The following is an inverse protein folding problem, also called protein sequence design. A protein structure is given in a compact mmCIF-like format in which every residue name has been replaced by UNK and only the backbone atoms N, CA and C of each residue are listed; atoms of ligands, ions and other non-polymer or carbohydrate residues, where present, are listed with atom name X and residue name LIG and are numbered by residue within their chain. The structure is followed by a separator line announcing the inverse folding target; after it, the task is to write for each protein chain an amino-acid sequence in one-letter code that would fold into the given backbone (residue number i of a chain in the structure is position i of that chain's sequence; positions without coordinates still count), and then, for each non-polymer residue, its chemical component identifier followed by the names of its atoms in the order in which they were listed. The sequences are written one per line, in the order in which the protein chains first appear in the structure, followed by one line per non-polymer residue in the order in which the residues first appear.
data_IF_900170082590
#
_entry.id   IF_900170082590
#
_cell.length_a   1.000
_cell.length_b   1.000
_cell.length_c   1.000
_cell.angle_alpha   90.00
_cell.angle_beta   90.00
_cell.angle_gamma   90.00
#
_symmetry.space_group_name_H-M   'P 1'
#
loop_
_entity.id
_entity.type
_entity.pdbx_description
1 polymer ?
#
# COMPACT_ATOMS: atom_id res chain seq x y z
N UNK A 1 17.95 -6.67 -35.55
CA UNK A 1 19.00 -7.44 -34.44
C UNK A 1 18.08 -8.46 -34.13
N UNK A 2 19.22 -9.47 -34.16
CA UNK A 2 18.76 -10.79 -33.26
C UNK A 2 19.23 -10.52 -31.88
N UNK A 3 18.05 -10.53 -31.47
CA UNK A 3 18.41 -11.06 -29.15
C UNK A 3 19.59 -12.38 -29.49
N UNK A 4 20.20 -12.45 -28.61
CA UNK A 4 21.14 -14.02 -28.15
C UNK A 4 20.31 -14.64 -27.17
N UNK A 5 20.34 -15.72 -27.67
CA UNK A 5 19.78 -16.67 -27.20
C UNK A 5 19.51 -17.22 -25.81
N UNK A 6 21.28 -16.30 -25.17
CA UNK A 6 21.50 -16.46 -24.16
C UNK A 6 21.10 -14.99 -22.71
N UNK A 7 19.98 -14.24 -23.44
CA UNK A 7 20.04 -12.60 -22.54
C UNK A 7 19.12 -13.71 -21.38
N UNK A 8 19.77 -13.51 -20.29
CA UNK A 8 19.21 -13.61 -18.79
C UNK A 8 19.63 -12.58 -17.96
N UNK A 9 18.99 -12.15 -17.10
CA UNK A 9 19.19 -11.07 -16.19
C UNK A 9 19.96 -11.74 -15.10
N UNK A 10 21.10 -11.45 -14.52
CA UNK A 10 22.32 -12.10 -13.90
C UNK A 10 21.20 -11.24 -12.21
N UNK A 11 21.28 -9.74 -12.18
CA UNK A 11 20.67 -9.13 -10.91
C UNK A 11 19.55 -8.58 -11.05
N UNK A 12 18.68 -7.83 -10.16
CA UNK A 12 17.84 -7.11 -10.08
C UNK A 12 17.29 -6.02 -11.16
N UNK A 13 18.69 -5.10 -11.10
CA UNK A 13 18.65 -3.82 -12.43
C UNK A 13 18.51 -4.20 -13.61
N UNK A 14 18.77 -5.43 -14.23
CA UNK A 14 19.07 -5.80 -15.01
C UNK A 14 17.85 -6.40 -15.25
N UNK A 15 16.71 -7.34 -14.45
CA UNK A 15 15.67 -7.63 -14.87
C UNK A 15 14.50 -7.03 -14.76
N UNK A 16 14.75 -5.78 -14.17
CA UNK A 16 13.65 -4.53 -14.02
C UNK A 16 13.75 -3.94 -15.10
N UNK A 17 15.13 -3.55 -15.56
CA UNK A 17 15.50 -3.04 -16.98
C UNK A 17 14.93 -2.98 -18.05
N UNK A 18 15.09 -5.27 -17.97
CA UNK A 18 14.59 -5.97 -19.23
C UNK A 18 13.09 -5.65 -19.32
N UNK A 19 12.24 -5.48 -18.64
CA UNK A 19 11.11 -5.68 -18.21
C UNK A 19 10.33 -4.43 -18.70
N UNK A 20 11.07 -3.60 -17.69
CA UNK A 20 10.65 -2.11 -18.18
C UNK A 20 10.87 -1.68 -20.07
N UNK A 21 12.11 -2.19 -20.24
CA UNK A 21 12.51 -2.15 -21.81
C UNK A 21 11.14 -2.74 -22.56
N UNK A 22 10.95 -4.08 -21.96
CA UNK A 22 9.65 -4.78 -23.07
C UNK A 22 8.12 -4.15 -23.18
N UNK A 23 7.97 -3.43 -22.07
CA UNK A 23 6.91 -2.77 -21.83
C UNK A 23 6.29 -1.55 -22.12
N UNK A 24 7.68 -0.53 -22.74
CA UNK A 24 7.59 0.15 -23.46
C UNK A 24 7.87 0.10 -25.08
N UNK A 25 8.44 -1.05 -25.47
CA UNK A 25 8.63 -1.70 -26.95
C UNK A 25 6.65 -1.97 -27.61
N UNK A 26 6.44 -2.43 -26.02
CA UNK A 26 5.00 -2.83 -26.42
C UNK A 26 3.91 -1.41 -26.81
N UNK A 27 3.92 -0.85 -25.68
CA UNK A 27 3.63 0.31 -25.78
C UNK A 27 3.74 1.05 -27.16
N UNK A 28 4.77 1.08 -27.73
CA UNK A 28 5.37 1.81 -29.02
C UNK A 28 5.05 1.01 -30.25
N UNK A 29 4.85 -0.11 -30.22
CA UNK A 29 3.83 -1.31 -31.17
C UNK A 29 2.58 -0.53 -31.40
N UNK A 30 1.91 -0.32 -30.40
CA UNK A 30 0.74 -0.27 -30.08
C UNK A 30 0.28 1.27 -30.66
N UNK A 31 1.11 2.52 -30.30
CA UNK A 31 0.59 3.97 -30.46
C UNK A 31 1.86 4.21 -31.55
N UNK A 32 2.10 3.27 -32.56
CA UNK A 32 2.86 3.57 -33.59
C UNK A 32 2.08 3.37 -34.93
N UNK A 33 2.57 4.99 -35.61
CA UNK A 33 1.35 5.08 -36.24
C UNK A 33 2.16 4.58 -38.09
N UNK A 34 3.29 4.40 -37.90
CA UNK A 34 4.24 4.48 -39.19
C UNK A 34 5.16 3.17 -39.26
N UNK A 35 4.79 1.96 -38.46
CA UNK A 35 5.96 0.41 -39.00
C UNK A 35 4.68 -0.12 -39.69
N UNK A 36 5.47 -1.18 -40.61
CA UNK A 36 5.51 -2.15 -41.52
C UNK A 36 4.98 -3.88 -40.26
N UNK A 37 4.19 -4.04 -41.17
CA UNK A 37 3.60 -5.25 -40.18
C UNK A 37 4.69 -6.25 -39.67
N UNK A 38 5.51 -6.86 -40.53
CA UNK A 38 6.85 -7.48 -40.22
C UNK A 38 7.54 -6.46 -39.13
N UNK A 39 7.46 -5.48 -39.34
CA UNK A 39 8.90 -4.87 -37.74
C UNK A 39 8.11 -4.58 -36.67
N UNK A 40 6.70 -4.27 -36.71
CA UNK A 40 5.88 -4.84 -35.95
C UNK A 40 5.89 -6.04 -34.38
N UNK A 41 6.05 -7.17 -35.73
CA UNK A 41 6.00 -8.74 -35.34
C UNK A 41 7.54 -8.85 -34.61
N UNK A 42 8.38 -8.12 -35.08
CA UNK A 42 9.84 -8.23 -35.04
C UNK A 42 9.71 -7.61 -33.72
N UNK A 43 9.29 -6.42 -33.08
CA UNK A 43 9.58 -5.64 -32.01
C UNK A 43 8.65 -6.48 -30.77
N UNK A 44 7.51 -7.17 -31.07
CA UNK A 44 6.99 -7.52 -30.31
C UNK A 44 7.77 -9.15 -29.37
N UNK A 45 8.21 -9.60 -30.57
CA UNK A 45 9.33 -10.78 -30.26
C UNK A 45 10.44 -10.56 -29.28
N UNK A 46 10.58 -9.32 -29.60
CA UNK A 46 12.18 -8.79 -28.66
C UNK A 46 11.18 -8.48 -27.69
N UNK A 47 10.29 -8.45 -27.16
CA UNK A 47 9.42 -7.86 -26.01
C UNK A 47 9.64 -9.09 -25.43
N UNK A 48 9.03 -10.28 -25.78
CA UNK A 48 8.76 -11.56 -25.23
C UNK A 48 9.83 -11.87 -24.91
N UNK A 49 11.13 -12.03 -25.73
CA UNK A 49 12.23 -12.45 -25.50
C UNK A 49 13.05 -11.81 -24.48
N UNK A 50 12.54 -10.50 -24.14
CA UNK A 50 13.07 -9.66 -23.02
C UNK A 50 12.13 -10.07 -21.57
N UNK A 51 10.94 -10.15 -21.58
CA UNK A 51 9.81 -10.55 -20.52
C UNK A 51 10.07 -11.74 -19.92
N UNK A 52 10.40 -12.75 -21.03
CA UNK A 52 11.01 -14.59 -20.65
C UNK A 52 12.76 -14.36 -20.09
N UNK A 53 13.36 -13.69 -20.62
CA UNK A 53 15.00 -12.89 -19.66
C UNK A 53 14.44 -12.54 -18.28
N UNK A 54 13.75 -11.27 -18.13
CA UNK A 54 13.50 -11.12 -17.09
C UNK A 54 12.75 -11.91 -15.55
N UNK A 55 11.45 -13.06 -16.31
CA UNK A 55 11.17 -13.63 -15.52
C UNK A 55 11.87 -14.61 -14.99
N UNK A 56 12.95 -15.53 -15.69
CA UNK A 56 14.18 -16.49 -15.54
C UNK A 56 14.69 -16.05 -14.36
N UNK A 57 14.59 -14.66 -13.51
CA UNK A 57 15.04 -14.25 -12.79
C UNK A 57 13.79 -13.78 -11.73
N UNK A 58 12.95 -13.03 -12.36
CA UNK A 58 11.95 -12.23 -11.11
C UNK A 58 11.13 -13.66 -10.70
N UNK A 59 10.64 -14.17 -11.47
CA UNK A 59 10.01 -15.94 -10.47
C UNK A 59 10.69 -16.67 -9.86
N UNK A 60 10.26 -16.60 -8.79
CA UNK A 60 10.76 -17.47 -7.36
C UNK A 60 9.89 -18.82 -8.08
N UNK A 61 11.10 -19.92 -8.17
CA UNK A 61 10.98 -21.16 -7.91
C UNK A 61 10.31 -21.96 -7.09
N UNK A 62 10.53 -21.32 -5.89
CA UNK A 62 9.95 -21.55 -4.39
C UNK A 62 9.06 -20.83 -4.15
N UNK A 63 8.46 -21.45 -3.61
CA UNK A 63 7.63 -20.67 -3.00
C UNK A 63 7.83 -19.78 -1.48
N UNK A 64 8.00 -18.94 -1.39
CA UNK A 64 8.64 -18.61 0.30
C UNK A 64 7.14 -18.47 1.07
N UNK A 65 7.15 -19.33 2.65
CA UNK A 65 6.27 -19.40 3.60
C UNK A 65 5.96 -18.15 4.40
N UNK A 66 4.54 -17.62 4.41
CA UNK A 66 4.27 -16.56 4.55
C UNK A 66 4.36 -16.26 6.44
N UNK A 67 4.77 -14.92 7.10
CA UNK A 67 4.67 -14.85 8.58
C UNK A 67 3.15 -14.17 8.61
N UNK A 68 2.85 -13.98 9.98
CA UNK A 68 1.64 -13.63 10.54
C UNK A 68 0.90 -12.14 9.79
N UNK A 69 1.82 -11.31 9.80
CA UNK A 69 1.61 -10.06 9.11
C UNK A 69 1.29 -10.35 7.84
N UNK A 70 1.32 -11.16 7.19
CA UNK A 70 1.26 -11.35 5.61
C UNK A 70 2.49 -10.85 4.69
N UNK A 71 4.02 -10.71 5.64
CA UNK A 71 5.46 -10.96 5.32
C UNK A 71 6.07 -12.21 4.16
N UNK A 72 6.40 -12.06 3.20
CA UNK A 72 7.48 -13.53 3.09
C UNK A 72 8.49 -13.94 3.91
N UNK A 73 8.75 -15.21 4.52
CA UNK A 73 9.71 -15.93 5.81
C UNK A 73 10.17 -16.72 4.85
N UNK A 74 11.55 -16.68 4.77
CA UNK A 74 12.56 -17.61 4.72
C UNK A 74 12.37 -19.03 5.61
N UNK A 75 12.16 -20.18 5.04
CA UNK A 75 11.89 -21.19 6.10
C UNK A 75 13.37 -21.96 6.60
N UNK A 76 13.57 -21.31 7.82
CA UNK A 76 14.72 -21.86 8.82
C UNK A 76 13.58 -23.02 9.39
N UNK A 77 13.65 -23.60 9.38
CA UNK A 77 12.88 -25.14 10.03
C UNK A 77 12.52 -24.74 11.60
N UNK A 78 10.69 -25.22 11.56
CA UNK A 78 9.62 -25.03 12.41
C UNK A 78 9.08 -23.70 12.99
N UNK A 79 8.06 -23.45 12.23
CA UNK A 79 6.59 -23.48 12.80
C UNK A 79 5.35 -23.23 11.54
N UNK A 80 4.10 -23.12 12.51
CA UNK A 80 3.43 -23.74 11.27
C UNK A 80 2.43 -22.72 10.73
N UNK A 81 2.22 -22.67 9.00
CA UNK A 81 1.82 -21.45 8.36
C UNK A 81 0.33 -21.22 9.27
N UNK A 82 0.20 -20.12 9.41
CA UNK A 82 -1.29 -19.26 9.04
C UNK A 82 -1.66 -18.44 8.30
N UNK A 83 -2.58 -18.59 7.26
CA UNK A 83 -2.90 -17.68 6.19
C UNK A 83 -3.55 -16.55 5.84
N UNK A 84 -2.79 -16.02 4.75
CA UNK A 84 -3.54 -14.64 4.56
C UNK A 84 -3.70 -15.24 2.72
N UNK A 85 -4.45 -13.77 1.74
CA UNK A 85 -5.15 -14.84 0.74
C UNK A 85 -4.35 -14.51 -0.76
N UNK A 86 -4.15 -15.26 -1.86
CA UNK A 86 -3.17 -15.38 -2.60
C UNK A 86 -2.66 -14.35 -3.25
N UNK A 87 -1.72 -14.16 -3.92
CA UNK A 87 -1.82 -13.29 -4.85
C UNK A 87 -1.44 -14.26 -5.98
N UNK A 88 -2.03 -13.52 -7.22
CA UNK A 88 -2.00 -14.49 -7.91
C UNK A 88 -0.36 -14.90 -8.80
N UNK A 89 0.75 -13.86 -8.21
CA UNK A 89 1.83 -14.11 -8.48
C UNK A 89 3.10 -13.88 -7.59
N UNK A 90 3.88 -14.53 -6.98
CA UNK A 90 4.89 -14.49 -5.93
C UNK A 90 6.37 -13.86 -7.11
N UNK A 91 6.59 -12.90 -6.57
CA UNK A 91 8.49 -12.14 -7.40
C UNK A 91 9.03 -12.08 -6.45
N UNK A 92 10.39 -11.70 -6.81
CA UNK A 92 11.92 -11.64 -6.23
C UNK A 92 11.48 -10.15 -5.64
N UNK A 93 11.21 -9.00 -6.39
CA UNK A 93 10.97 -7.73 -6.07
C UNK A 93 9.74 -7.92 -5.16
N UNK A 94 8.51 -8.68 -4.77
CA UNK A 94 7.32 -8.65 -3.97
C UNK A 94 8.04 -9.01 -2.69
N UNK A 95 9.08 -10.35 -2.39
CA UNK A 95 9.83 -10.71 -1.34
C UNK A 95 10.88 -9.87 -0.84
N UNK A 96 11.53 -9.45 -2.09
CA UNK A 96 12.68 -8.57 -1.22
C UNK A 96 12.20 -7.05 -0.61
N UNK A 97 10.65 -6.56 -1.11
CA UNK A 97 10.08 -5.43 -0.65
C UNK A 97 9.62 -5.40 0.24
N UNK A 98 9.10 -7.02 0.55
CA UNK A 98 8.43 -7.35 2.30
C UNK A 98 9.80 -7.69 2.76
N UNK A 99 11.11 -7.97 3.03
CA UNK A 99 11.77 -8.11 4.00
C UNK A 99 12.78 -6.70 4.27
N UNK A 100 12.78 -5.83 2.80
CA UNK A 100 12.94 -4.24 3.61
C UNK A 100 11.65 -3.99 4.61
N UNK A 101 10.68 -4.22 3.96
CA UNK A 101 9.59 -2.80 5.10
C UNK A 101 9.87 -3.89 6.14
N UNK A 102 10.00 -5.18 6.84
CA UNK A 102 10.01 -5.62 8.03
C UNK A 102 11.22 -5.21 8.42
N UNK A 103 12.28 -4.86 7.77
CA UNK A 103 13.79 -4.57 8.04
C UNK A 103 13.71 -3.11 8.34
N UNK A 104 12.85 -2.03 7.83
CA UNK A 104 12.48 -0.83 8.43
C UNK A 104 11.66 -1.08 9.74
N UNK A 105 10.86 -1.85 10.00
CA UNK A 105 9.57 -2.19 11.60
C UNK A 105 10.57 -2.41 12.33
N UNK A 106 11.93 -2.78 12.11
CA UNK A 106 12.25 -3.76 13.23
C UNK A 106 13.31 -2.42 13.48
N UNK A 107 13.75 -1.88 12.75
CA UNK A 107 15.00 -0.84 13.11
C UNK A 107 14.17 0.71 13.75
N UNK A 108 12.75 0.53 13.66
CA UNK A 108 11.96 1.20 14.20
C UNK A 108 11.48 0.80 15.51
N UNK A 109 12.20 0.04 15.88
CA UNK A 109 11.59 -1.39 16.79
C UNK A 109 9.86 -1.10 17.34
N UNK A 110 9.07 -1.29 16.17
CA UNK A 110 7.89 -1.65 15.74
C UNK A 110 7.60 -2.87 15.11
N UNK A 111 8.50 -3.74 15.00
CA UNK A 111 8.12 -4.95 13.78
C UNK A 111 7.05 -5.42 14.47
N UNK A 112 6.91 -6.27 15.60
CA UNK A 112 5.22 -6.95 16.74
C UNK A 112 4.33 -5.78 16.05
N UNK A 113 4.43 -5.05 16.42
CA UNK A 113 3.32 -4.21 16.31
C UNK A 113 2.76 -3.77 15.14
N UNK A 114 3.84 -3.38 14.36
CA UNK A 114 3.66 -3.44 12.96
C UNK A 114 2.76 -4.53 11.83
N UNK A 115 3.63 -6.05 12.17
CA UNK A 115 2.66 -7.14 11.75
C UNK A 115 1.47 -7.57 12.26
N UNK A 116 0.87 -7.26 13.94
CA UNK A 116 -0.47 -7.31 14.72
C UNK A 116 -0.92 -6.53 13.83
N UNK A 117 -0.62 -5.12 13.71
CA UNK A 117 -1.39 -4.01 13.23
C UNK A 117 -2.17 -4.47 11.44
N UNK A 118 -1.27 -4.86 10.75
CA UNK A 118 -1.54 -5.30 9.36
C UNK A 118 -2.40 -6.84 9.25
N UNK A 119 -2.28 -7.16 10.62
CA UNK A 119 -3.07 -8.83 10.85
C UNK A 119 -4.65 -7.94 11.36
N UNK A 120 -4.72 -7.30 12.15
CA UNK A 120 -5.56 -7.11 12.76
C UNK A 120 -6.83 -6.16 11.61
N UNK A 121 -5.97 -5.19 10.66
CA UNK A 121 -7.09 -4.54 9.90
C UNK A 121 -7.17 -5.04 8.92
N UNK A 122 -6.60 -6.43 8.72
CA UNK A 122 -6.98 -7.41 7.67
C UNK A 122 -6.03 -7.22 6.33
N UNK A 123 -4.73 -6.11 6.27
CA UNK A 123 -3.94 -6.14 5.01
C UNK A 123 -3.99 -6.89 3.80
N UNK A 124 -4.79 -6.65 2.68
CA UNK A 124 -4.71 -7.36 1.69
C UNK A 124 -3.82 -7.24 0.75
N UNK A 125 -3.04 -6.49 0.55
CA UNK A 125 -1.83 -6.26 -0.29
C UNK A 125 -1.08 -4.75 0.66
N UNK A 126 0.12 -4.75 -0.48
CA UNK A 126 1.15 -4.46 0.20
C UNK A 126 1.25 -2.65 0.77
N UNK A 127 -0.05 -2.21 -0.19
CA UNK A 127 0.02 -0.47 0.34
C UNK A 127 -0.91 -0.66 1.82
N UNK A 128 -1.52 -1.34 1.80
CA UNK A 128 -2.48 -1.88 3.32
C UNK A 128 -1.22 -2.23 3.94
N UNK A 129 -0.13 -2.90 4.01
CA UNK A 129 0.59 -3.32 4.98
C UNK A 129 1.65 -2.19 5.37
N UNK A 130 1.92 -1.49 4.00
CA UNK A 130 2.69 -0.34 4.55
C UNK A 130 2.03 0.25 5.14
N UNK A 131 0.91 1.08 5.26
CA UNK A 131 -0.10 1.95 6.04
C UNK A 131 -0.08 1.32 7.70
N UNK A 132 -0.11 -0.13 7.68
CA UNK A 132 0.18 -0.57 9.08
C UNK A 132 1.53 -0.72 10.07
N UNK A 133 2.06 -0.95 8.71
CA UNK A 133 3.53 -0.14 9.53
C UNK A 133 3.44 1.00 10.10
N UNK A 134 3.41 1.57 8.71
CA UNK A 134 3.27 3.31 9.28
C UNK A 134 2.54 3.64 10.27
N UNK A 135 1.24 3.03 10.36
CA UNK A 135 0.31 3.51 11.30
C UNK A 135 1.17 2.51 13.35
N UNK A 136 1.91 1.96 13.03
CA UNK A 136 2.54 1.50 14.29
C UNK A 136 3.43 2.26 15.14
N UNK A 137 4.58 2.40 13.84
CA UNK A 137 5.58 3.85 14.06
C UNK A 137 4.50 5.23 14.83
N UNK A 138 3.84 5.68 14.26
CA UNK A 138 2.86 6.76 14.82
C UNK A 138 2.42 6.17 16.05
N UNK A 139 1.93 5.14 16.06
CA UNK A 139 1.39 5.19 17.34
C UNK A 139 2.42 5.15 18.67
N UNK A 140 3.23 4.08 18.29
CA UNK A 140 4.51 4.31 19.79
C UNK A 140 5.04 5.58 19.60
N UNK A 141 5.30 6.16 18.52
CA UNK A 141 5.88 7.49 18.51
C UNK A 141 5.21 8.60 19.43
N UNK A 142 4.21 8.56 18.69
CA UNK A 142 2.60 9.39 19.57
C UNK A 142 2.45 9.23 21.00
N UNK A 143 2.55 8.37 21.87
CA UNK A 143 2.76 7.60 22.99
C UNK A 143 4.15 7.78 23.91
N UNK A 144 5.50 7.60 23.16
CA UNK A 144 6.36 8.16 23.89
C UNK A 144 6.58 9.88 24.04
N UNK A 145 6.43 10.72 23.40
CA UNK A 145 6.51 11.93 23.26
C UNK A 145 5.16 12.53 24.38
N UNK A 146 4.11 11.73 24.09
CA UNK A 146 3.04 12.35 25.37
C UNK A 146 3.76 11.69 26.96
N UNK A 147 4.22 10.50 26.77
CA UNK A 147 4.78 9.84 27.82
C UNK A 147 6.24 11.34 28.63
N UNK A 148 6.89 11.66 27.74
CA UNK A 148 8.20 12.81 27.59
C UNK A 148 7.61 13.86 27.79
N UNK A 149 6.53 14.54 27.32
CA UNK A 149 5.81 15.57 27.61
C UNK A 149 5.56 15.64 29.37
N UNK A 150 4.88 14.66 29.76
CA UNK A 150 4.66 14.25 31.18
C UNK A 150 5.72 15.20 32.10
N UNK A 151 6.93 14.65 31.55
CA UNK A 151 8.21 14.70 32.25
C UNK A 151 8.79 16.26 32.35
N UNK A 152 8.74 16.90 30.97
CA UNK A 152 8.95 17.90 30.81
C UNK A 152 8.42 19.20 31.25
N UNK A 153 9.61 20.05 32.05
CA UNK A 153 8.85 21.59 33.13
C UNK A 153 9.02 22.40 31.89
N UNK A 154 9.20 22.63 31.05
CA UNK A 154 9.88 24.13 29.87
C UNK A 154 8.11 23.77 28.94
N UNK A 155 7.34 24.46 29.68
CA UNK A 155 5.87 24.80 28.65
C UNK A 155 6.28 25.13 27.82
N UNK A 156 6.75 25.43 27.15
CA UNK A 156 7.13 25.48 25.61
C UNK A 156 7.62 23.82 24.83
N UNK A 157 8.57 23.40 25.33
CA UNK A 157 8.95 22.10 25.00
C UNK A 157 7.88 21.03 24.76
N UNK A 158 7.27 21.17 26.06
CA UNK A 158 6.04 20.75 26.87
C UNK A 158 4.78 20.28 25.36
N UNK A 159 4.67 22.11 25.15
CA UNK A 159 3.35 22.06 23.88
C UNK A 159 3.89 21.22 22.74
N UNK A 160 4.87 21.41 22.42
CA UNK A 160 5.71 21.01 21.31
C UNK A 160 5.70 19.39 20.99
N UNK A 161 5.76 18.56 22.18
CA UNK A 161 5.63 17.02 22.26
C UNK A 161 4.61 17.27 22.17
N UNK A 162 3.50 17.37 23.26
CA UNK A 162 1.72 17.14 22.74
C UNK A 162 1.51 17.75 21.63
N UNK A 163 1.76 18.62 20.65
CA UNK A 163 1.35 18.93 19.41
C UNK A 163 1.22 18.40 18.20
N UNK A 164 3.04 17.28 18.72
CA UNK A 164 3.27 16.70 17.41
C UNK A 164 2.48 15.13 17.96
N UNK A 165 2.35 14.80 19.15
CA UNK A 165 1.89 13.57 19.12
C UNK A 165 0.61 13.34 18.88
N UNK A 166 0.03 14.85 19.28
CA UNK A 166 -1.41 14.74 18.43
C UNK A 166 -1.52 14.74 17.13
N UNK A 167 -0.60 15.42 16.30
CA UNK A 167 -0.60 15.36 14.53
C UNK A 167 -0.12 13.31 13.82
N UNK A 168 0.82 13.06 14.88
CA UNK A 168 0.33 11.29 14.71
C UNK A 168 -0.48 10.57 15.12
N UNK A 169 -1.20 10.89 16.08
CA UNK A 169 -2.38 10.16 16.35
C UNK A 169 -3.67 10.49 15.51
N UNK A 170 -3.72 11.47 14.78
CA UNK A 170 -4.18 12.32 13.76
C UNK A 170 -4.55 11.37 12.54
N UNK A 171 -2.49 11.49 11.78
CA UNK A 171 -2.25 10.14 11.04
C UNK A 171 -2.80 8.79 11.11
N UNK A 172 -2.86 8.34 12.39
CA UNK A 172 -2.97 6.78 12.85
C UNK A 172 -4.86 6.94 11.93
N UNK A 173 -5.62 7.85 12.85
CA UNK A 173 -6.67 7.82 12.15
C UNK A 173 -7.11 8.08 10.35
N UNK A 174 -6.11 8.99 10.25
CA UNK A 174 -6.37 9.21 8.41
C UNK A 174 -5.68 8.04 8.18
N UNK A 175 -4.87 7.02 8.17
CA UNK A 175 -4.80 5.71 7.96
C UNK A 175 -6.09 4.84 8.18
N UNK A 176 -6.54 5.01 8.76
CA UNK A 176 -7.57 3.96 8.82
C UNK A 176 -8.97 4.40 7.69
N UNK A 177 -9.05 5.63 7.87
CA UNK A 177 -9.88 6.26 6.91
C UNK A 177 -9.25 6.05 5.00
N UNK A 178 -8.00 6.07 5.30
CA UNK A 178 -6.99 5.41 3.53
C UNK A 178 -7.60 4.26 3.12
N UNK A 179 -7.44 3.23 4.16
CA UNK A 179 -7.46 1.86 4.14
C UNK A 179 -9.66 1.67 3.19
N UNK A 180 -9.87 2.29 4.67
CA UNK A 180 -11.74 2.28 4.04
C UNK A 180 -11.37 2.67 2.72
N UNK A 181 -11.41 4.04 2.11
CA UNK A 181 -11.59 4.55 0.99
C UNK A 181 -10.88 3.45 -0.11
N UNK A 182 -9.65 2.89 0.06
CA UNK A 182 -8.83 2.13 -1.05
C UNK A 182 -9.72 0.77 -0.82
N UNK A 183 -10.41 0.48 0.40
CA UNK A 183 -11.36 -1.03 -0.36
C UNK A 183 -13.01 -0.45 -0.65
N UNK A 184 -13.29 0.51 -0.71
CA UNK A 184 -14.72 1.04 -1.06
C UNK A 184 -14.30 1.63 -2.41
N UNK A 185 -13.05 1.84 -3.21
CA UNK A 185 -12.72 2.38 -4.17
C UNK A 185 -13.08 3.69 -4.10
N UNK A 186 -13.73 4.77 -3.24
CA UNK A 186 -14.41 6.00 -2.86
C UNK A 186 -15.86 6.06 -3.11
N UNK A 187 -16.55 4.84 -3.34
CA UNK A 187 -17.86 4.49 -3.59
C UNK A 187 -18.24 5.17 -2.45
N UNK A 188 -19.15 6.26 -2.63
CA UNK A 188 -20.39 6.61 -1.43
C UNK A 188 -21.50 6.62 -1.93
N UNK A 189 -21.87 5.12 -1.52
CA UNK A 189 -23.53 4.29 -1.46
C UNK A 189 -24.45 5.81 -1.45
N UNK A 190 -25.09 6.30 -1.80
CA UNK A 190 -25.85 7.31 -1.45
C UNK A 190 -27.60 6.56 -1.42
N UNK A 191 -28.22 6.09 -0.27
CA UNK A 191 -29.13 5.14 -0.30
C UNK A 191 -30.91 6.28 -0.48
N UNK A 192 -31.16 6.37 -1.42
CA UNK A 192 -32.36 7.33 -1.59
C UNK A 192 -33.80 6.50 -1.07
N UNK A 193 -33.85 6.35 -0.03
CA UNK A 193 -35.20 5.78 1.27
C UNK A 193 -36.48 7.30 0.67
N UNK A 194 -37.46 6.85 -0.08
CA UNK A 194 -38.73 7.82 -0.65
C UNK A 194 -39.73 7.42 0.52
N UNK A 195 -39.73 8.03 1.68
CA UNK A 195 -40.43 8.33 2.52
C UNK A 195 -41.75 8.54 1.96
N UNK A 196 -42.86 7.97 1.76
CA UNK A 196 -43.89 8.65 1.66
C UNK A 196 -44.78 9.43 2.54
N UNK A 197 -44.95 10.49 2.57
CA UNK A 197 -45.90 10.96 3.60
C UNK A 197 -47.12 11.16 2.94
N UNK A 198 -48.16 10.65 3.77
CA UNK A 198 -49.76 10.85 3.33
C UNK A 198 -49.95 11.92 3.82
N UNK A 199 -50.75 12.45 2.66
CA UNK A 199 -51.56 14.26 2.93
C UNK A 199 -51.67 14.32 4.55
N UNK A 200 -51.07 15.23 5.34
CA UNK A 200 -51.00 15.71 6.52
C UNK A 200 -49.91 14.99 7.51
N UNK A 201 -49.37 14.19 6.92
CA UNK A 201 -47.57 13.42 7.63
C UNK A 201 -46.99 14.90 8.08
N UNK A 202 -46.05 15.50 9.00
CA UNK A 202 -44.71 15.98 8.90
C UNK A 202 -43.93 15.19 9.79
N UNK A 203 -42.71 14.78 8.19
CA UNK A 203 -41.89 13.91 8.61
C UNK A 203 -40.42 14.93 9.32
N UNK A 204 -40.36 14.94 10.04
CA UNK A 204 -39.65 15.32 11.16
C UNK A 204 -38.19 15.37 11.04
N UNK A 205 -37.43 15.00 10.03
CA UNK A 205 -35.98 14.73 10.33
C UNK A 205 -35.03 15.54 11.18
N UNK A 206 -35.04 14.83 12.40
CA UNK A 206 -33.84 16.03 13.30
C UNK A 206 -32.56 15.98 13.18
N UNK A 207 -32.76 17.03 12.35
CA UNK A 207 -31.14 17.52 11.65
C UNK A 207 -30.16 17.65 12.94
N UNK A 208 -29.71 17.02 13.75
CA UNK A 208 -28.29 17.27 14.33
C UNK A 208 -27.11 17.26 13.41
N UNK A 209 -26.91 18.13 12.43
CA UNK A 209 -26.38 19.09 11.61
C UNK A 209 -25.11 20.11 12.61
N UNK A 210 -24.81 19.76 13.46
CA UNK A 210 -24.08 20.86 14.04
C UNK A 210 -22.68 21.54 13.14
N UNK A 211 -23.71 22.53 12.21
CA UNK A 211 -23.06 23.38 11.34
C UNK A 211 -23.07 25.01 12.39
N UNK A 212 -21.47 24.52 12.90
CA UNK A 212 -20.95 26.13 13.37
C UNK A 212 -19.58 26.53 12.31
N UNK A 213 -19.95 27.03 11.11
CA UNK A 213 -19.49 27.96 10.48
C UNK A 213 -19.42 28.84 10.06
N UNK A 214 -19.11 29.81 10.59
CA UNK A 214 -19.49 31.51 10.42
C UNK A 214 -18.86 32.04 9.35
N UNK A 215 -19.84 32.86 8.61
CA UNK A 215 -19.49 33.64 7.38
C UNK A 215 -20.11 34.94 7.87
N UNK A 216 -20.06 35.55 8.51
CA UNK A 216 -19.84 37.13 7.96
C UNK A 216 -19.36 38.25 7.21
N UNK A 217 -20.38 38.82 6.72
CA UNK A 217 -20.10 39.74 5.91
C UNK A 217 -21.31 40.51 5.48
N UNK A 218 -20.91 42.27 6.06
CA UNK A 218 -21.41 42.89 6.81
C UNK A 218 -21.35 44.09 5.69
N UNK A 219 -22.17 44.86 4.59
CA UNK A 219 -22.35 46.27 3.40
C UNK A 219 -20.69 47.03 3.72
#
# INVERSE_FOLDING_TARGET
MKIPADIKAKNMDEAQAMSLTAAQIRHNVEHGKDRGFEQKKASLIIADDLDDAANSYLILNEIPARGVGGEFVQITENKPPVTCPPREQISRVNTDASLDRLGLASKNGVLSMALDTAEAIGASNAAEQMLAHQMAVAHRTSLDLIAEAGNTRDPIERCRLINTASKLMDLCQKGLTTIHKIRTGGQQTVTVQHVQVSDGGQAVINSSVNDRGRGADKK
#
